data_IF_983789092478
#
_entry.id   IF_983789092478
#
_cell.length_a   1.000
_cell.length_b   1.000
_cell.length_c   1.000
_cell.angle_alpha   90.00
_cell.angle_beta   90.00
_cell.angle_gamma   90.00
#
_symmetry.space_group_name_H-M   'P 1'
#
loop_
_entity.id
_entity.type
_entity.pdbx_description
1 polymer ?
#
# COMPACT_ATOMS: atom_id res chain seq x y z
N UNK A 1 -3.82 -16.31 22.83
CA UNK A 1 -5.53 -15.94 22.92
C UNK A 1 -5.96 -16.15 21.60
N UNK A 2 -6.96 -16.97 21.58
CA UNK A 2 -7.63 -17.89 20.75
C UNK A 2 -8.80 -16.55 20.02
N UNK A 3 -8.72 -16.33 18.62
CA UNK A 3 -9.65 -15.84 18.19
C UNK A 3 -10.73 -15.53 18.21
N UNK A 4 -11.38 -14.79 18.10
CA UNK A 4 -13.67 -15.32 17.91
C UNK A 4 -13.86 -16.33 17.53
N UNK A 5 -14.71 -16.65 17.79
CA UNK A 5 -15.16 -17.60 17.14
C UNK A 5 -15.68 -17.47 15.71
N UNK A 6 -16.42 -16.41 15.20
CA UNK A 6 -16.72 -16.12 13.69
C UNK A 6 -15.21 -16.14 13.09
N UNK A 7 -14.13 -15.34 13.37
CA UNK A 7 -12.63 -15.44 12.63
C UNK A 7 -12.10 -17.01 12.27
N UNK A 8 -12.23 -17.36 13.70
CA UNK A 8 -12.02 -19.23 13.70
C UNK A 8 -12.18 -19.70 12.65
N UNK A 9 -13.80 -19.67 12.18
CA UNK A 9 -14.18 -20.10 11.41
C UNK A 9 -13.78 -20.19 9.92
N UNK A 10 -13.70 -18.71 9.87
CA UNK A 10 -13.30 -18.41 8.06
C UNK A 10 -11.77 -18.85 8.16
N UNK A 11 -11.19 -18.46 9.19
CA UNK A 11 -9.87 -19.15 8.93
C UNK A 11 -9.49 -20.36 8.69
N UNK A 12 -9.86 -21.43 9.21
CA UNK A 12 -10.61 -23.07 8.81
C UNK A 12 -11.26 -22.79 7.58
N UNK A 13 -12.46 -22.01 7.22
CA UNK A 13 -12.90 -22.60 5.92
C UNK A 13 -12.01 -22.00 4.69
N UNK A 14 -11.24 -21.05 4.84
CA UNK A 14 -10.82 -20.67 3.76
C UNK A 14 -9.25 -21.20 3.48
N UNK A 15 -8.60 -21.66 4.51
CA UNK A 15 -7.14 -22.89 4.67
C UNK A 15 -7.10 -23.86 4.17
N UNK A 16 -9.05 -24.27 4.30
CA UNK A 16 -9.51 -26.18 3.78
C UNK A 16 -9.41 -25.35 2.46
N UNK A 17 -10.21 -24.24 2.22
CA UNK A 17 -10.56 -24.64 0.25
C UNK A 17 -9.22 -24.13 -0.76
N UNK A 18 -8.39 -23.18 0.01
CA UNK A 18 -7.44 -22.37 -1.06
C UNK A 18 -6.09 -23.16 -0.45
N UNK A 19 -5.66 -23.53 0.58
CA UNK A 19 -4.71 -23.31 1.31
C UNK A 19 -3.55 -21.77 1.31
N UNK A 20 -4.36 -21.04 1.58
CA UNK A 20 -3.49 -19.72 1.24
C UNK A 20 -4.39 -19.46 2.60
N UNK A 21 -3.71 -18.11 3.13
CA UNK A 21 -3.86 -17.45 4.65
C UNK A 21 -4.52 -16.34 4.01
N UNK A 22 -5.76 -15.98 5.18
CA UNK A 22 -6.37 -15.11 5.02
C UNK A 22 -5.85 -13.80 5.03
N UNK A 23 -6.60 -12.73 4.93
CA UNK A 23 -6.15 -11.21 5.02
C UNK A 23 -6.28 -11.25 6.88
N UNK A 24 -6.66 -11.75 7.28
CA UNK A 24 -6.82 -11.53 8.95
C UNK A 24 -6.58 -12.98 9.72
N UNK A 25 -5.86 -12.71 10.80
CA UNK A 25 -5.62 -13.95 11.68
C UNK A 25 -4.83 -14.86 11.36
N UNK A 26 -3.26 -14.42 10.72
CA UNK A 26 -1.94 -15.24 10.10
C UNK A 26 -1.39 -15.57 11.51
N UNK A 27 -1.32 -14.61 12.51
CA UNK A 27 -0.87 -14.80 13.68
C UNK A 27 -1.50 -16.20 14.34
N UNK A 28 -2.67 -16.43 14.09
CA UNK A 28 -3.25 -17.72 14.72
C UNK A 28 -2.88 -19.37 14.77
N UNK A 29 -2.42 -18.93 13.94
CA UNK A 29 -1.77 -20.51 12.98
C UNK A 29 -0.16 -20.47 12.45
N UNK A 30 0.26 -19.54 13.06
CA UNK A 30 1.55 -19.26 12.89
C UNK A 30 2.54 -20.41 14.00
N UNK A 31 3.31 -20.40 13.31
CA UNK A 31 4.60 -21.77 14.40
C UNK A 31 6.10 -21.63 14.03
N UNK A 32 6.77 -21.34 14.76
CA UNK A 32 8.33 -21.78 14.51
C UNK A 32 9.17 -20.70 13.78
N UNK A 33 8.58 -19.54 13.52
CA UNK A 33 9.57 -17.76 12.76
C UNK A 33 9.28 -17.01 13.79
N UNK A 34 8.87 -17.25 14.88
CA UNK A 34 8.91 -16.12 15.88
C UNK A 34 10.23 -15.78 16.68
N UNK A 35 11.28 -15.77 16.37
CA UNK A 35 12.37 -15.19 16.91
C UNK A 35 12.86 -14.48 15.82
N UNK A 36 12.59 -14.88 14.09
CA UNK A 36 12.72 -14.48 13.08
C UNK A 36 11.71 -13.10 12.79
N UNK A 37 10.63 -12.96 13.41
CA UNK A 37 9.30 -12.13 13.01
C UNK A 37 9.87 -10.79 14.63
N UNK A 38 10.06 -11.51 15.81
CA UNK A 38 10.82 -10.96 16.75
C UNK A 38 11.95 -9.83 16.52
N UNK A 39 12.76 -10.38 15.55
CA UNK A 39 14.12 -9.88 15.40
C UNK A 39 13.45 -8.60 14.18
N UNK A 40 12.64 -8.79 13.39
CA UNK A 40 12.24 -8.28 12.62
C UNK A 40 11.55 -6.92 12.81
N UNK A 41 10.66 -7.06 14.04
CA UNK A 41 9.76 -6.18 14.72
C UNK A 41 10.86 -5.30 15.81
N UNK A 42 11.47 -5.89 16.31
CA UNK A 42 12.45 -4.99 17.16
C UNK A 42 13.58 -3.94 16.31
N UNK A 43 14.13 -5.22 15.54
CA UNK A 43 15.08 -4.72 15.10
C UNK A 43 15.36 -3.27 13.90
N UNK A 44 14.06 -3.53 13.50
CA UNK A 44 14.33 -3.00 11.94
C UNK A 44 12.41 -1.99 12.21
N UNK A 45 11.68 -2.74 12.19
CA UNK A 45 9.99 -2.02 12.30
C UNK A 45 9.70 -0.77 13.30
N UNK A 46 10.23 -1.74 14.95
CA UNK A 46 9.89 -0.80 15.85
C UNK A 46 11.52 0.41 16.00
N UNK A 47 12.33 0.48 15.40
CA UNK A 47 13.40 1.07 14.77
C UNK A 47 13.99 2.02 13.81
N UNK A 48 15.10 1.40 13.19
CA UNK A 48 15.80 2.16 11.90
C UNK A 48 14.70 2.32 11.15
N UNK A 49 13.56 1.64 10.43
CA UNK A 49 12.69 2.04 9.70
C UNK A 49 11.93 3.14 9.97
N UNK A 50 11.56 3.15 11.24
CA UNK A 50 10.33 4.02 11.86
C UNK A 50 11.37 5.43 11.94
N UNK A 51 12.70 5.88 12.03
CA UNK A 51 13.38 6.69 11.86
C UNK A 51 13.82 6.89 10.64
N UNK A 52 13.54 6.41 9.88
CA UNK A 52 13.22 7.13 7.79
C UNK A 52 14.15 6.14 7.60
N UNK A 53 15.22 4.92 8.03
CA UNK A 53 16.06 4.36 7.34
C UNK A 53 15.36 3.46 6.06
N UNK A 54 15.69 2.76 5.31
CA UNK A 54 15.89 1.57 4.66
C UNK A 54 16.55 0.43 4.70
N UNK A 55 15.44 -0.71 4.36
CA UNK A 55 16.26 -1.96 4.24
C UNK A 55 15.43 -2.87 2.94
N UNK A 56 16.43 -3.34 2.76
CA UNK A 56 15.89 -4.35 2.10
C UNK A 56 16.56 -6.43 2.48
N UNK A 57 15.70 -6.93 2.38
CA UNK A 57 15.75 -8.35 3.27
C UNK A 57 15.16 -9.46 2.07
N UNK A 58 16.03 -10.80 1.77
CA UNK A 58 15.78 -11.72 0.91
C UNK A 58 15.01 -13.46 1.84
N UNK A 59 14.10 -13.65 1.65
CA UNK A 59 13.90 -14.75 2.30
C UNK A 59 13.81 -15.91 1.68
N UNK A 60 14.74 -16.64 1.49
CA UNK A 60 15.25 -17.82 0.70
C UNK A 60 14.77 -19.56 1.53
N UNK A 61 14.52 -20.64 1.11
CA UNK A 61 13.82 -21.41 1.08
C UNK A 61 13.22 -22.69 0.48
N UNK A 62 12.84 -23.59 0.66
CA UNK A 62 12.51 -24.78 -0.33
C UNK A 62 11.14 -24.49 -0.86
N UNK A 63 10.33 -25.29 -1.49
CA UNK A 63 8.88 -24.62 -2.00
C UNK A 63 8.29 -25.40 -0.96
N UNK A 64 7.14 -24.73 -0.28
CA UNK A 64 6.31 -25.18 0.93
C UNK A 64 6.98 -24.91 2.36
N UNK A 65 8.40 -23.92 2.02
CA UNK A 65 9.08 -23.80 3.33
C UNK A 65 8.35 -22.78 4.25
N UNK A 66 7.02 -22.45 3.76
CA UNK A 66 6.24 -21.15 4.46
C UNK A 66 6.83 -19.87 4.03
N UNK A 67 7.44 -19.64 3.37
CA UNK A 67 7.77 -18.34 2.52
C UNK A 67 6.33 -17.29 2.47
N UNK A 68 5.61 -17.61 1.71
CA UNK A 68 4.96 -16.42 1.65
C UNK A 68 3.93 -16.50 3.31
N UNK A 69 3.78 -17.54 3.80
CA UNK A 69 3.38 -17.55 5.00
C UNK A 69 3.93 -16.44 5.97
N UNK A 70 5.48 -16.71 6.02
CA UNK A 70 6.23 -15.45 6.76
C UNK A 70 5.76 -14.42 6.31
N UNK A 71 5.84 -13.90 4.68
CA UNK A 71 5.28 -12.80 4.24
C UNK A 71 4.45 -12.08 5.08
N UNK A 72 3.29 -12.87 5.10
CA UNK A 72 2.16 -12.49 6.19
C UNK A 72 1.98 -12.60 6.96
N UNK A 73 3.26 -12.83 7.70
CA UNK A 73 3.62 -12.55 9.36
C UNK A 73 3.80 -11.35 9.79
N UNK A 74 4.99 -11.02 8.53
CA UNK A 74 6.04 -9.64 8.62
C UNK A 74 4.83 -8.35 8.19
N UNK A 75 3.94 -8.39 7.37
CA UNK A 75 2.78 -7.73 7.21
C UNK A 75 1.78 -7.36 8.42
N UNK A 76 1.58 -8.45 8.94
CA UNK A 76 0.98 -7.95 10.58
C UNK A 76 1.69 -7.24 10.98
N UNK A 77 2.96 -7.47 11.38
CA UNK A 77 3.82 -6.85 12.40
C UNK A 77 3.80 -5.27 11.88
N UNK A 78 4.20 -5.16 10.14
CA UNK A 78 3.89 -3.69 9.85
C UNK A 78 2.88 -3.23 9.99
N UNK A 79 1.83 -3.64 9.87
CA UNK A 79 0.49 -3.14 10.42
C UNK A 79 0.24 -2.80 12.18
N UNK A 80 0.79 -3.53 13.13
CA UNK A 80 0.57 -2.69 14.42
C UNK A 80 1.72 -2.15 14.61
N UNK A 81 2.60 -1.84 13.57
CA UNK A 81 3.79 -0.42 13.85
C UNK A 81 3.21 0.21 12.93
N UNK A 82 2.35 0.54 12.06
CA UNK A 82 1.64 1.68 11.47
C UNK A 82 2.43 1.55 10.53
N UNK A 83 2.60 1.12 9.26
CA UNK A 83 3.16 0.84 8.33
C UNK A 83 1.84 0.70 7.23
N UNK A 84 1.88 1.45 6.04
CA UNK A 84 1.40 0.64 4.87
C UNK A 84 2.11 -0.36 4.59
N UNK A 85 1.26 -1.17 3.80
CA UNK A 85 1.86 -2.72 3.28
C UNK A 85 1.29 -2.65 1.51
N UNK A 86 1.84 -3.05 0.95
CA UNK A 86 1.82 -3.52 -0.21
C UNK A 86 2.47 -4.87 -0.66
N UNK A 87 1.63 -5.52 -1.34
CA UNK A 87 2.13 -6.95 -1.16
C UNK A 87 1.59 -7.45 -2.67
N UNK A 88 2.93 -7.66 -2.95
CA UNK A 88 3.31 -7.80 -4.85
C UNK A 88 3.41 -9.05 -5.02
N UNK A 89 2.82 -9.82 -5.68
CA UNK A 89 3.08 -11.41 -6.12
C UNK A 89 3.77 -10.77 -7.61
N UNK A 90 5.40 -11.66 -7.71
CA UNK A 90 6.01 -11.19 -8.98
C UNK A 90 6.04 -12.17 -9.75
N UNK A 91 4.79 -12.09 -10.91
CA UNK A 91 4.85 -13.26 -11.87
C UNK A 91 5.80 -12.60 -13.33
N UNK A 92 6.82 -12.99 -13.93
CA UNK A 92 7.23 -12.89 -15.29
C UNK A 92 6.04 -12.15 -16.18
N UNK A 93 5.29 -12.57 -16.14
CA UNK A 93 3.71 -12.39 -16.60
C UNK A 93 3.23 -10.72 -16.14
N UNK A 94 3.34 -10.42 -15.08
CA UNK A 94 2.69 -9.33 -14.37
C UNK A 94 3.32 -8.29 -14.02
N UNK A 95 5.22 -8.23 -13.46
CA UNK A 95 5.76 -7.59 -12.97
C UNK A 95 7.29 -7.96 -13.38
N UNK A 96 7.67 -7.92 -14.74
CA UNK A 96 8.68 -7.87 -15.22
C UNK A 96 9.73 -6.94 -14.76
N UNK A 97 10.81 -6.92 -13.99
CA UNK A 97 12.00 -6.19 -13.24
C UNK A 97 12.80 -5.49 -14.05
N UNK A 98 12.67 -5.83 -15.76
CA UNK A 98 13.04 -4.71 -16.28
C UNK A 98 12.14 -3.41 -17.03
N UNK A 99 10.83 -3.68 -16.46
CA UNK A 99 10.11 -2.38 -16.77
C UNK A 99 9.58 -1.78 -15.08
N UNK A 100 10.86 -0.91 -14.80
CA UNK A 100 10.30 0.07 -13.45
C UNK A 100 9.00 0.66 -13.58
N UNK A 101 8.02 0.76 -14.85
CA UNK A 101 6.69 1.42 -14.62
C UNK A 101 5.91 0.47 -14.27
N UNK A 102 5.96 -1.27 -14.68
CA UNK A 102 5.23 -1.63 -14.61
C UNK A 102 5.70 -2.25 -12.81
N UNK A 103 6.70 -2.27 -12.53
CA UNK A 103 7.17 -2.46 -10.96
C UNK A 103 6.20 -1.25 -10.54
N UNK A 104 6.36 0.26 -10.36
CA UNK A 104 5.78 0.61 -9.53
C UNK A 104 4.36 0.40 -9.89
N UNK A 105 3.38 0.44 -11.15
CA UNK A 105 2.21 0.20 -11.27
C UNK A 105 1.71 -0.95 -10.15
N UNK A 106 2.40 -1.97 -10.05
CA UNK A 106 1.99 -3.19 -9.61
C UNK A 106 2.18 -3.10 -8.01
N UNK A 107 3.14 -2.14 -7.49
CA UNK A 107 2.74 -1.69 -6.16
C UNK A 107 2.21 -0.73 -5.76
N UNK A 108 1.46 0.01 -6.82
CA UNK A 108 0.27 0.94 -5.84
C UNK A 108 -0.74 0.20 -6.56
N UNK A 109 -1.02 -0.89 -7.22
CA UNK A 109 -2.24 -1.19 -7.46
C UNK A 109 -2.59 -2.29 -6.53
N UNK A 110 -1.39 -2.78 -5.68
CA UNK A 110 -1.05 -3.88 -4.74
C UNK A 110 -0.81 -3.35 -2.92
N UNK A 111 -1.10 -1.89 -2.95
CA UNK A 111 -0.88 -1.25 -1.56
C UNK A 111 -2.17 -1.63 -0.98
N UNK A 112 -2.57 -1.53 0.31
CA UNK A 112 -4.02 -2.72 0.80
C UNK A 112 -4.10 -1.67 2.38
N UNK A 113 -5.13 -1.15 1.63
CA UNK A 113 -5.78 -0.59 2.73
C UNK A 113 -6.43 -1.45 3.65
N UNK A 114 -5.83 -1.47 5.20
CA UNK A 114 -6.49 -2.79 6.23
C UNK A 114 -6.63 -1.58 7.75
N UNK A 115 -7.92 -2.26 7.67
CA UNK A 115 -8.44 -1.24 9.42
C UNK A 115 -8.35 -2.35 10.19
N UNK A 116 -7.52 -1.53 11.31
CA UNK A 116 -6.57 -2.35 12.70
C UNK A 116 -7.84 -2.55 13.14
N UNK A 117 -8.25 -3.98 13.50
CA UNK A 117 -9.53 -4.35 14.57
C UNK A 117 -10.74 -4.60 13.65
N UNK A 118 -10.79 -4.23 12.72
CA UNK A 118 -11.85 -4.13 11.80
C UNK A 118 -12.44 -5.43 10.90
N UNK A 119 -13.53 -5.99 11.15
CA UNK A 119 -13.99 -7.55 10.48
C UNK A 119 -14.25 -7.25 9.11
N UNK A 120 -14.07 -6.25 8.27
CA UNK A 120 -14.13 -5.67 7.08
C UNK A 120 -13.42 -6.91 6.23
N UNK A 121 -13.00 -7.16 4.71
CA UNK A 121 -11.96 -7.47 3.98
C UNK A 121 -11.12 -6.59 3.85
N UNK A 122 -9.55 -6.79 3.61
CA UNK A 122 -8.82 -5.45 3.29
C UNK A 122 -9.28 -5.32 1.92
N UNK A 123 -8.55 -4.23 1.60
CA UNK A 123 -9.19 -3.57 -0.23
C UNK A 123 -7.93 -3.32 -0.38
N UNK A 124 -7.61 -3.14 -1.95
CA UNK A 124 -6.46 -3.00 -2.82
C UNK A 124 -6.21 -2.07 -3.59
N UNK A 125 -5.41 -0.94 -3.60
CA UNK A 125 -5.05 0.14 -4.78
C UNK A 125 -4.92 1.35 -3.85
N UNK A 126 -4.11 2.09 -4.69
CA UNK A 126 -3.63 3.38 -4.11
C UNK A 126 -4.80 4.25 -4.10
N UNK A 127 -6.16 4.01 -4.47
CA UNK A 127 -6.88 5.22 -4.51
C UNK A 127 -7.76 4.37 -2.92
N UNK A 128 -8.15 3.13 -2.99
CA UNK A 128 -8.79 2.46 -2.10
C UNK A 128 -7.46 2.86 -0.21
N UNK A 129 -6.59 2.93 -0.59
CA UNK A 129 -6.01 3.29 0.93
C UNK A 129 -6.05 4.68 1.07
N UNK A 130 -6.31 5.86 0.11
CA UNK A 130 -6.08 7.02 0.31
C UNK A 130 -7.39 7.46 0.92
N UNK A 131 -8.83 6.48 0.29
CA UNK A 131 -9.87 7.03 0.45
C UNK A 131 -10.18 6.72 1.45
N UNK A 132 -9.52 5.10 2.43
CA UNK A 132 -9.66 4.60 3.25
C UNK A 132 -9.23 5.08 5.06
N UNK A 133 -8.23 6.28 4.05
CA UNK A 133 -7.46 6.71 5.43
C UNK A 133 -8.11 8.42 5.75
N UNK A 134 -8.16 8.83 4.37
CA UNK A 134 -9.44 10.13 4.55
C UNK A 134 -10.49 9.64 5.88
N UNK A 135 -11.28 8.52 5.26
CA UNK A 135 -12.69 7.99 5.82
C UNK A 135 -12.30 7.38 7.75
N UNK A 136 -11.08 7.05 7.58
CA UNK A 136 -10.90 6.77 9.23
C UNK A 136 -10.77 8.14 9.99
N UNK A 137 -11.03 9.57 9.48
CA UNK A 137 -11.21 10.59 9.71
C UNK A 137 -11.83 11.28 10.39
N UNK A 138 -13.13 11.25 9.26
CA UNK A 138 -14.47 11.40 8.83
C UNK A 138 -15.26 10.34 9.63
N UNK A 139 -15.34 9.13 9.50
CA UNK A 139 -16.57 8.31 9.78
C UNK A 139 -16.57 8.83 11.57
N UNK A 140 -15.80 9.02 12.50
CA UNK A 140 -15.86 9.10 13.50
C UNK A 140 -16.93 9.94 14.13
N UNK A 141 -17.01 11.12 13.05
CA UNK A 141 -17.98 12.46 13.57
C UNK A 141 -18.89 11.95 12.77
N UNK A 142 -19.19 10.67 12.30
CA UNK A 142 -20.91 10.39 12.04
C UNK A 142 -21.14 11.05 10.29
N UNK A 143 -19.93 11.46 9.48
CA UNK A 143 -20.07 11.76 8.16
C UNK A 143 -19.61 10.86 7.50
N UNK A 144 -19.66 11.07 6.21
CA UNK A 144 -18.87 10.63 4.93
C UNK A 144 -18.20 11.58 3.98
N UNK A 145 -16.95 11.02 3.34
CA UNK A 145 -16.22 12.23 2.88
C UNK A 145 -16.63 13.53 1.73
N UNK A 146 -17.29 13.14 1.73
CA UNK A 146 -18.38 14.13 0.62
C UNK A 146 -19.66 14.65 1.16
N UNK A 147 -19.68 14.86 2.56
CA UNK A 147 -20.68 15.73 3.23
C UNK A 147 -19.98 16.97 3.73
N UNK A 148 -21.05 18.26 4.02
CA UNK A 148 -21.00 19.42 4.62
C UNK A 148 -20.11 19.43 5.30
N UNK A 149 -18.69 19.64 5.55
CA UNK A 149 -18.03 19.83 6.67
C UNK A 149 -17.33 19.07 6.92
N UNK A 150 -16.92 17.80 6.08
CA UNK A 150 -16.28 16.81 6.23
C UNK A 150 -14.38 17.38 5.75
N UNK A 151 -14.27 18.70 4.99
CA UNK A 151 -13.20 19.12 4.86
C UNK A 151 -12.77 19.96 5.65
N UNK A 152 -14.05 20.29 6.61
CA UNK A 152 -13.38 21.42 7.70
C UNK A 152 -13.24 20.59 8.75
N UNK A 153 -13.17 19.14 9.20
CA UNK A 153 -12.71 18.50 10.34
C UNK A 153 -11.14 19.11 10.64
N UNK A 154 -10.61 19.51 12.06
CA UNK A 154 -9.50 19.78 12.59
C UNK A 154 -8.33 18.70 11.34
N UNK A 155 -8.77 17.46 12.06
CA UNK A 155 -7.60 16.11 11.78
C UNK A 155 -7.49 16.31 10.27
N UNK A 156 -8.59 16.48 9.28
CA UNK A 156 -8.43 16.27 7.93
C UNK A 156 -7.94 17.94 7.23
N UNK A 157 -8.17 19.12 7.86
CA UNK A 157 -7.38 19.83 7.33
C UNK A 157 -5.76 19.58 7.69
N UNK A 158 -5.59 19.15 9.34
CA UNK A 158 -4.29 19.34 9.20
C UNK A 158 -3.46 17.71 8.20
N UNK A 159 -4.21 16.95 8.16
CA UNK A 159 -3.62 15.97 6.87
C UNK A 159 -3.23 16.60 5.65
N UNK A 160 -4.29 17.46 5.08
CA UNK A 160 -4.30 17.76 4.27
C UNK A 160 -2.71 19.11 3.84
N UNK A 161 -2.92 19.52 5.22
CA UNK A 161 -1.81 20.57 5.52
C UNK A 161 -0.46 19.81 5.54
N UNK A 162 -0.13 18.89 6.13
CA UNK A 162 0.81 17.81 6.35
C UNK A 162 1.14 16.91 4.65
N UNK A 163 -0.08 17.02 3.91
CA UNK A 163 0.51 16.34 2.91
C UNK A 163 0.81 17.52 1.83
N UNK A 164 0.26 18.85 2.03
CA UNK A 164 0.76 19.77 1.13
C UNK A 164 2.26 20.73 1.48
N UNK A 165 2.98 20.35 2.59
CA UNK A 165 4.28 20.74 3.17
C UNK A 165 5.35 19.50 3.33
N UNK A 166 5.06 18.82 3.16
CA UNK A 166 5.84 17.61 3.34
C UNK A 166 6.72 17.73 1.87
N UNK A 167 7.84 17.72 1.94
CA UNK A 167 8.34 17.62 0.50
C UNK A 167 8.17 15.99 -0.16
N UNK A 168 8.18 16.17 -1.08
CA UNK A 168 8.01 15.01 -2.13
C UNK A 168 8.59 15.01 -3.89
N UNK A 169 9.30 14.00 -3.91
CA UNK A 169 10.02 14.74 -4.87
C UNK A 169 9.83 14.52 -6.66
N UNK A 170 8.45 14.08 -6.91
CA UNK A 170 8.03 14.60 -7.86
C UNK A 170 7.05 15.94 -7.64
N UNK A 171 6.95 16.97 -7.75
CA UNK A 171 5.84 17.75 -8.26
C UNK A 171 4.86 16.94 -8.79
N UNK A 172 4.55 16.51 -10.13
CA UNK A 172 3.37 15.89 -10.63
C UNK A 172 2.86 14.63 -9.35
N UNK A 173 3.59 13.86 -8.84
CA UNK A 173 3.08 12.97 -7.69
C UNK A 173 2.66 13.87 -6.62
N UNK A 174 3.08 15.08 -6.34
CA UNK A 174 2.77 15.51 -4.66
C UNK A 174 1.25 16.47 -5.06
N UNK A 175 1.02 17.00 -6.46
CA UNK A 175 -0.08 17.71 -6.94
C UNK A 175 -1.31 16.51 -7.41
N UNK A 176 -0.85 15.18 -7.91
CA UNK A 176 -1.79 14.29 -8.01
C UNK A 176 -2.00 13.82 -6.42
N UNK A 177 -1.44 13.62 -5.50
CA UNK A 177 -1.99 13.31 -4.42
C UNK A 177 -3.03 14.37 -3.50
N UNK A 178 -2.54 15.45 -3.83
CA UNK A 178 -3.47 16.51 -2.85
C UNK A 178 -4.80 17.00 -4.31
N UNK A 179 -4.67 16.44 -5.40
CA UNK A 179 -5.69 16.73 -5.88
C UNK A 179 -6.54 15.76 -5.81
N UNK A 180 -6.18 14.24 -5.09
CA UNK A 180 -7.30 13.16 -5.34
C UNK A 180 -7.75 13.12 -4.16
N UNK A 181 -7.04 13.74 -2.82
CA UNK A 181 -7.94 13.71 -1.33
C UNK A 181 -8.75 15.05 -1.06
N UNK A 182 -8.48 15.66 -2.53
CA UNK A 182 -9.62 17.11 -2.37
C UNK A 182 -10.52 16.69 -3.36
N UNK A 183 -10.69 15.72 -4.59
CA UNK A 183 -11.68 15.38 -5.57
C UNK A 183 -12.53 14.62 -4.59
N UNK A 184 -11.67 13.63 -3.69
CA UNK A 184 -12.75 12.60 -2.96
C UNK A 184 -13.59 13.33 -1.68
N UNK A 185 -12.96 14.70 -0.91
CA UNK A 185 -13.77 15.54 -0.59
C UNK A 185 -14.57 16.09 -0.56
N UNK A 186 -14.98 16.52 -2.14
CA UNK A 186 -15.56 17.67 -2.68
C UNK A 186 -16.26 16.77 -3.96
N UNK A 187 -16.31 15.40 -3.99
CA UNK A 187 -17.26 14.56 -4.70
C UNK A 187 -16.94 14.55 -6.27
N UNK A 188 -15.73 15.15 -6.44
CA UNK A 188 -15.08 15.10 -8.18
C UNK A 188 -14.93 14.05 -8.97
N UNK A 189 -16.30 13.54 -9.00
CA UNK A 189 -15.65 11.88 -9.36
C UNK A 189 -15.20 11.34 -11.01
N UNK A 190 -15.31 12.68 -11.80
CA UNK A 190 -14.84 12.32 -13.21
C UNK A 190 -12.44 13.11 -12.90
N UNK A 191 -12.46 13.85 -11.86
CA UNK A 191 -11.47 13.88 -11.50
C UNK A 191 -10.78 12.53 -10.27
N UNK A 192 -11.29 12.18 -10.04
CA UNK A 192 -10.82 11.23 -9.18
C UNK A 192 -10.49 9.78 -10.11
N UNK A 193 -11.07 9.47 -11.21
CA UNK A 193 -11.35 8.53 -11.81
C UNK A 193 -9.68 8.94 -12.84
N UNK A 194 -9.46 10.40 -13.59
CA UNK A 194 -8.63 10.95 -14.13
C UNK A 194 -6.90 10.42 -13.15
N UNK A 195 -7.26 10.72 -11.93
CA UNK A 195 -6.21 10.98 -10.81
C UNK A 195 -5.76 9.60 -10.57
N UNK A 196 -6.97 8.86 -10.41
CA UNK A 196 -6.81 7.21 -9.42
C UNK A 196 -6.14 6.46 -10.85
N UNK A 197 -6.28 6.53 -11.98
CA UNK A 197 -5.15 5.90 -13.69
C UNK A 197 -4.14 6.41 -13.59
N UNK A 198 -3.83 7.71 -13.44
CA UNK A 198 -2.23 8.45 -13.12
C UNK A 198 -2.32 7.53 -12.15
N UNK A 199 -2.13 7.96 -10.81
CA UNK A 199 -1.76 7.41 -9.87
C UNK A 199 -0.88 5.92 -9.68
N UNK A 200 -2.29 4.88 -10.36
CA UNK A 200 -1.82 3.58 -11.07
C UNK A 200 -0.75 3.41 -12.15
N UNK A 201 -0.30 4.62 -12.48
CA UNK A 201 0.52 4.26 -13.44
C UNK A 201 0.24 3.99 -14.80
N UNK A 202 -1.44 3.89 -15.51
CA UNK A 202 -2.37 3.67 -16.21
C UNK A 202 -2.15 4.90 -17.03
N UNK A 203 -2.48 4.57 -18.11
CA UNK A 203 -3.19 4.89 -19.46
C UNK A 203 -3.67 6.37 -19.12
N UNK A 204 -3.68 7.70 -19.41
CA UNK A 204 -4.75 8.39 -18.82
C UNK A 204 -5.00 8.81 -20.32
N UNK A 205 -5.92 9.78 -20.91
CA UNK A 205 -6.63 10.26 -22.18
C UNK A 205 -6.26 11.15 -22.24
N UNK A 206 -6.15 12.35 -23.40
CA UNK A 206 -5.17 13.22 -23.46
C UNK A 206 -6.32 14.25 -23.07
N UNK A 207 -7.86 14.45 -22.81
CA UNK A 207 -8.73 15.44 -22.61
C UNK A 207 -8.05 15.02 -20.98
N UNK A 208 -8.32 14.14 -19.99
CA UNK A 208 -8.35 14.11 -18.50
C UNK A 208 -6.64 14.60 -18.11
N UNK A 209 -5.66 14.26 -18.80
CA UNK A 209 -4.32 14.99 -18.89
C UNK A 209 -4.28 15.92 -19.07
N UNK A 210 -4.94 16.68 -19.53
CA UNK A 210 -5.06 17.88 -20.35
C UNK A 210 -5.76 18.72 -19.08
N UNK A 211 -6.29 18.12 -18.45
CA UNK A 211 -7.47 18.69 -17.29
C UNK A 211 -6.97 18.43 -15.96
N UNK A 212 -5.31 17.59 -15.96
CA UNK A 212 -4.68 17.14 -14.70
C UNK A 212 -3.40 18.12 -14.64
N UNK A 213 -3.15 18.56 -15.87
CA UNK A 213 -2.22 19.77 -15.92
C UNK A 213 -2.51 21.16 -15.30
N UNK A 214 -4.16 21.42 -15.23
CA UNK A 214 -4.40 22.99 -14.46
C UNK A 214 -3.78 22.77 -12.67
N UNK A 215 -3.98 21.14 -12.65
CA UNK A 215 -3.72 21.46 -11.02
C UNK A 215 -2.18 21.23 -10.97
N UNK A 216 -1.48 20.55 -12.33
CA UNK A 216 0.12 21.05 -11.71
C UNK A 216 0.63 19.16 -11.98
N UNK A 217 -0.33 18.64 -12.36
CA UNK A 217 0.05 17.14 -13.08
C UNK A 217 0.62 16.54 -14.52
N UNK A 218 1.90 17.05 -14.45
CA UNK A 218 2.32 17.58 -15.74
C UNK A 218 3.09 16.11 -16.78
N UNK A 219 3.39 15.45 -16.39
CA UNK A 219 4.23 14.08 -16.42
C UNK A 219 3.44 13.29 -16.65
N UNK A 220 3.36 12.20 -17.66
CA UNK A 220 3.08 11.12 -17.60
C UNK A 220 3.91 9.83 -16.53
N UNK A 221 3.62 8.65 -15.59
CA UNK A 221 4.90 7.66 -15.76
C UNK A 221 5.38 6.69 -16.23
N UNK A 222 6.39 6.71 -16.65
CA UNK A 222 7.28 6.01 -17.95
C UNK A 222 8.41 5.47 -17.36
N UNK A 223 9.31 4.62 -17.53
CA UNK A 223 9.88 3.87 -17.02
C UNK A 223 11.53 4.71 -16.97
N UNK A 224 11.47 6.14 -16.93
CA UNK A 224 12.66 7.14 -16.75
C UNK A 224 11.89 7.46 -15.32
N UNK A 225 11.30 8.00 -14.84
CA UNK A 225 10.26 8.07 -13.94
C UNK A 225 9.84 7.69 -12.92
N UNK A 226 10.02 6.31 -13.29
CA UNK A 226 9.11 4.96 -11.94
C UNK A 226 9.85 4.99 -10.89
N UNK A 227 10.85 5.00 -10.82
CA UNK A 227 11.94 4.98 -9.39
C UNK A 227 11.51 6.31 -8.75
N UNK A 228 11.65 7.21 -9.22
CA UNK A 228 10.89 8.81 -8.74
C UNK A 228 9.64 8.71 -8.23
N UNK A 229 8.45 8.17 -9.01
CA UNK A 229 7.00 7.74 -8.32
C UNK A 229 7.37 6.90 -7.29
N UNK A 230 7.93 5.79 -7.34
CA UNK A 230 7.94 4.89 -6.28
C UNK A 230 8.61 5.41 -4.75
N UNK A 231 10.07 6.33 -5.06
CA UNK A 231 10.04 6.93 -3.87
C UNK A 231 9.03 8.74 -3.45
N UNK A 232 8.10 9.06 -4.43
CA UNK A 232 7.59 9.69 -4.42
C UNK A 232 6.01 9.39 -3.34
N UNK A 233 5.82 7.79 -3.68
CA UNK A 233 4.53 6.89 -2.90
C UNK A 233 5.18 6.83 -1.50
N UNK A 234 6.32 6.43 -1.12
CA UNK A 234 7.06 6.34 0.27
C UNK A 234 7.05 7.43 1.09
N UNK A 235 7.01 8.32 0.26
CA UNK A 235 6.99 10.14 0.99
C UNK A 235 5.76 10.47 1.26
N UNK A 236 4.32 10.37 0.03
CA UNK A 236 3.36 10.61 0.53
C UNK A 236 2.59 9.29 1.58
N UNK A 237 3.38 8.35 1.74
CA UNK A 237 2.72 8.04 3.17
C UNK A 237 2.96 7.72 4.09
N UNK A 238 3.96 8.03 4.75
CA UNK A 238 4.81 9.12 5.52
C UNK A 238 4.13 10.37 5.82
N UNK A 239 3.70 11.68 4.90
CA UNK A 239 2.69 12.41 4.84
C UNK A 239 1.46 12.49 5.32
N UNK A 240 1.15 11.13 5.00
CA UNK A 240 -0.34 10.49 5.48
C UNK A 240 -0.46 9.90 7.20
N UNK A 241 0.58 10.07 7.44
CA UNK A 241 0.35 9.57 9.09
C UNK A 241 0.87 7.84 9.59
N UNK A 242 1.51 7.85 8.49
CA UNK A 242 2.17 5.95 8.21
C UNK A 242 3.51 6.12 8.44
N UNK A 243 3.92 5.22 9.50
CA UNK A 243 5.55 4.80 10.08
C UNK A 243 6.18 5.11 8.84
N UNK A 244 5.98 4.19 7.45
CA UNK A 244 6.27 3.86 6.45
C UNK A 244 5.80 3.11 5.71
N UNK A 245 6.61 2.53 4.76
CA UNK A 245 5.91 1.74 3.46
C UNK A 245 6.74 0.21 3.72
N UNK A 246 6.21 -0.77 3.51
CA UNK A 246 6.95 -2.43 3.48
C UNK A 246 6.07 -2.72 2.05
N UNK A 247 7.29 -2.86 1.29
CA UNK A 247 7.09 -3.44 0.48
C UNK A 247 7.31 -5.26 0.32
N UNK A 248 6.26 -6.03 0.40
CA UNK A 248 6.48 -7.47 0.40
C UNK A 248 6.00 -8.25 -1.32
N UNK A 249 7.58 -8.86 -1.70
CA UNK A 249 7.42 -9.23 -3.03
C UNK A 249 7.65 -10.91 -2.90
N UNK A 250 6.47 -11.53 -2.89
CA UNK A 250 6.20 -12.60 -3.15
C UNK A 250 6.98 -13.46 -4.23
N UNK A 251 7.34 -15.00 -4.94
CA UNK A 251 7.50 -15.31 -6.30
C UNK A 251 8.81 -15.02 -6.48
N UNK A 252 9.50 -14.71 -6.28
CA UNK A 252 10.82 -14.03 -6.57
C UNK A 252 11.89 -15.40 -6.72
N UNK A 253 11.80 -16.06 -6.89
CA UNK A 253 12.70 -17.56 -6.78
C UNK A 253 12.53 -18.11 -8.37
N UNK A 254 11.17 -17.87 -9.17
CA UNK A 254 10.61 -18.14 -10.53
C UNK A 254 11.38 -17.15 -10.80
N UNK A 255 11.71 -16.37 -10.59
CA UNK A 255 12.67 -15.17 -11.74
C UNK A 255 14.09 -15.05 -11.65
N UNK A 256 14.77 -15.25 -10.66
CA UNK A 256 16.07 -15.01 -10.55
C UNK A 256 16.90 -16.81 -11.06
N UNK A 257 15.77 -17.44 -11.40
CA UNK A 257 16.32 -18.76 -12.00
C UNK A 257 16.14 -18.34 -13.79
N UNK A 258 15.45 -17.65 -14.09
CA UNK A 258 15.65 -17.25 -15.87
C UNK A 258 16.94 -16.48 -15.81
N UNK A 259 17.41 -15.71 -15.29
CA UNK A 259 18.37 -14.85 -15.25
C UNK A 259 19.95 -15.35 -15.72
N UNK A 260 19.52 -16.73 -15.00
CA UNK A 260 21.38 -18.02 -15.31
C UNK A 260 20.76 -19.07 -16.40
N UNK A 261 20.87 -18.43 -17.65
CA UNK A 261 21.05 -19.38 -18.93
C UNK A 261 21.02 -18.91 -19.95
N UNK A 262 22.48 -18.89 -20.41
CA UNK A 262 23.46 -18.80 -22.18
C UNK A 262 23.02 -17.23 -22.44
#
# INVERSE_FOLDING_TARGET
MLPEPRLARQIVETLGQSGTPLSKGVSYYNAGNESLLNAIDTHYLGAYLADGGAVFKLVVGDYGAGKSHFLYCVRDRAWQRNFAVSKVDLSPKESPYDDQRRVYAAVASALIWHELGGIAEDEQGLGRFLEGTLRRLVAPHGLDLADEGAEDLPEVRALLHTVATTPIDSLSYDKAIQGYLTALLRGQTRRLEALERWLHGEEVSPEDMRDLRTIGVTEKINKNNAFKMLRSLCQAVRALGYTGLALLFDEGDRMLSIGGKA
#
